data_IF_173174947648
#
_entry.id   IF_173174947648
#
_cell.length_a   1.000
_cell.length_b   1.000
_cell.length_c   1.000
_cell.angle_alpha   90.00
_cell.angle_beta   90.00
_cell.angle_gamma   90.00
#
_symmetry.space_group_name_H-M   'P 1'
#
loop_
_entity.id
_entity.type
_entity.pdbx_description
1 polymer ?
#
# COMPACT_ATOMS: atom_id res chain seq x y z
N UNK A 1 -9.69 7.01 -20.15
CA UNK A 1 -7.97 7.38 -19.38
C UNK A 1 -8.58 7.75 -17.73
N UNK A 2 -9.77 8.78 -17.81
CA UNK A 2 -10.05 9.42 -16.95
C UNK A 2 -10.61 8.52 -15.67
N UNK A 3 -10.74 7.62 -16.12
CA UNK A 3 -11.36 7.23 -14.41
C UNK A 3 -10.78 5.90 -13.41
N UNK A 4 -9.30 5.66 -14.35
CA UNK A 4 -8.21 5.11 -13.57
C UNK A 4 -7.82 5.72 -12.86
N UNK A 5 -7.45 7.08 -13.40
CA UNK A 5 -6.45 7.83 -12.51
C UNK A 5 -7.38 8.41 -10.94
N UNK A 6 -8.60 8.19 -10.84
CA UNK A 6 -9.72 8.78 -10.06
C UNK A 6 -9.84 6.98 -9.26
N UNK A 7 -9.73 6.28 -9.46
CA UNK A 7 -9.57 5.03 -8.78
C UNK A 7 -7.93 4.96 -7.77
N UNK A 8 -7.34 5.54 -8.56
CA UNK A 8 -5.95 5.34 -7.69
C UNK A 8 -5.93 6.49 -6.58
N UNK A 9 -6.47 8.16 -7.37
CA UNK A 9 -6.58 8.78 -6.05
C UNK A 9 -7.59 8.14 -4.99
N UNK A 10 -8.15 7.38 -5.26
CA UNK A 10 -9.51 7.38 -4.32
C UNK A 10 -8.75 6.51 -3.19
N UNK A 11 -7.89 5.21 -3.88
CA UNK A 11 -7.12 4.40 -3.56
C UNK A 11 -5.76 4.98 -2.34
N UNK A 12 -5.19 6.06 -2.70
CA UNK A 12 -4.40 6.87 -2.41
C UNK A 12 -4.90 7.26 -0.75
N UNK A 13 -6.28 8.37 -1.08
CA UNK A 13 -6.75 8.81 0.00
C UNK A 13 -7.25 7.67 1.16
N UNK A 14 -7.59 6.63 0.86
CA UNK A 14 -8.05 5.62 1.67
C UNK A 14 -6.72 4.85 2.54
N UNK A 15 -5.71 5.03 1.76
CA UNK A 15 -4.83 4.52 2.43
C UNK A 15 -3.95 5.32 3.45
N UNK A 16 -3.69 6.31 3.18
CA UNK A 16 -3.60 7.64 4.02
C UNK A 16 -4.55 7.63 5.70
N UNK A 17 -5.41 7.92 5.22
CA UNK A 17 -6.42 7.65 6.33
C UNK A 17 -6.18 5.95 7.02
N UNK A 18 -6.19 5.43 6.36
CA UNK A 18 -5.46 4.19 7.35
C UNK A 18 -4.12 4.12 7.70
N UNK A 19 -3.33 4.73 7.21
CA UNK A 19 -2.22 4.20 7.95
C UNK A 19 -2.18 5.27 9.15
N UNK A 20 -2.83 6.20 8.84
CA UNK A 20 -3.00 7.41 10.19
C UNK A 20 -3.34 7.45 11.11
N UNK A 21 -4.94 6.23 10.97
CA UNK A 21 -5.96 5.75 12.02
C UNK A 21 -5.63 4.75 12.99
N UNK A 22 -4.31 3.64 12.30
CA UNK A 22 -3.95 2.52 12.83
C UNK A 22 -2.50 3.19 13.42
N UNK A 23 -2.32 3.93 13.11
CA UNK A 23 -0.57 4.18 13.55
C UNK A 23 -0.92 4.77 14.85
N UNK A 24 -2.06 6.20 15.40
CA UNK A 24 -2.62 6.14 16.24
C UNK A 24 -3.17 5.41 17.35
N UNK A 25 -4.42 4.59 16.76
CA UNK A 25 -5.56 4.01 17.70
C UNK A 25 -5.17 2.71 17.46
N UNK A 26 -4.62 1.60 16.83
CA UNK A 26 -4.43 0.11 16.79
C UNK A 26 -5.30 -0.21 15.36
N UNK A 27 -5.42 -1.06 14.95
CA UNK A 27 -5.95 -1.35 13.56
C UNK A 27 -7.84 -2.17 14.23
N UNK A 28 -7.59 -2.71 15.42
CA UNK A 28 -9.07 -3.25 16.36
C UNK A 28 -9.59 -2.12 16.44
N UNK A 29 -9.22 -0.78 17.09
CA UNK A 29 -10.35 0.01 16.71
C UNK A 29 -10.74 0.60 15.59
N UNK A 30 -9.43 0.53 14.45
CA UNK A 30 -9.93 1.34 12.97
C UNK A 30 -11.96 0.81 12.67
N UNK A 31 -12.71 2.21 12.31
CA UNK A 31 -13.83 1.42 11.25
C UNK A 31 -13.88 2.07 10.40
N UNK A 32 -15.16 1.73 9.64
CA UNK A 32 -14.79 1.97 7.99
C UNK A 32 -15.89 3.82 7.83
N UNK A 33 -16.51 3.91 9.10
CA UNK A 33 -16.94 5.26 9.61
C UNK A 33 -15.88 6.35 9.67
N UNK A 34 -14.54 5.98 10.49
CA UNK A 34 -13.77 6.81 10.78
C UNK A 34 -12.84 7.24 9.51
N UNK A 35 -12.57 5.89 8.82
CA UNK A 35 -11.81 6.05 7.64
C UNK A 35 -12.51 6.95 6.63
N UNK A 36 -13.75 6.84 5.89
CA UNK A 36 -14.13 7.56 5.25
C UNK A 36 -13.86 9.06 5.48
N UNK A 37 -14.35 9.36 7.33
CA UNK A 37 -14.38 11.00 7.56
C UNK A 37 -13.08 11.29 6.79
N UNK A 38 -12.01 10.58 7.44
CA UNK A 38 -10.79 11.21 7.07
C UNK A 38 -10.36 11.22 5.88
N UNK A 39 -10.34 10.11 5.25
CA UNK A 39 -10.24 10.05 3.24
C UNK A 39 -11.21 11.51 2.72
N UNK A 40 -12.77 11.55 3.29
CA UNK A 40 -13.02 12.87 2.65
C UNK A 40 -13.69 12.20 1.48
N UNK A 41 -14.37 10.70 1.71
CA UNK A 41 -14.74 9.73 0.92
C UNK A 41 -16.26 9.41 0.82
N UNK A 42 -17.04 9.07 0.10
CA UNK A 42 -18.40 8.63 0.13
C UNK A 42 -18.45 7.15 0.85
N UNK A 43 -19.11 6.51 1.59
CA UNK A 43 -19.28 5.16 2.09
C UNK A 43 -19.50 3.89 0.89
N UNK A 44 -20.28 4.38 -0.47
CA UNK A 44 -20.28 3.77 -1.70
C UNK A 44 -19.32 3.47 -2.11
N UNK A 45 -18.50 4.35 -2.28
CA UNK A 45 -16.88 4.83 -2.70
C UNK A 45 -16.06 3.93 -2.05
N UNK A 46 -15.80 3.71 -0.67
CA UNK A 46 -15.30 2.81 0.01
C UNK A 46 -15.45 1.17 -0.57
N UNK A 47 -16.44 0.73 -0.56
CA UNK A 47 -16.95 -0.71 -0.94
C UNK A 47 -17.41 -0.66 -2.14
N UNK A 48 -16.32 0.05 -3.44
CA UNK A 48 -16.16 -0.14 -4.77
C UNK A 48 -14.37 -0.75 -4.50
N UNK A 49 -13.93 -0.37 -3.73
CA UNK A 49 -12.44 -0.68 -3.44
C UNK A 49 -11.93 -1.82 -2.66
N UNK A 50 -12.95 -1.95 -1.65
CA UNK A 50 -12.72 -2.88 -0.38
C UNK A 50 -13.94 -3.13 0.30
N UNK A 51 -14.24 -4.72 0.39
CA UNK A 51 -15.25 -5.34 0.94
C UNK A 51 -15.06 -4.72 2.56
N UNK A 52 -14.25 -4.97 3.48
CA UNK A 52 -14.12 -4.29 5.12
C UNK A 52 -12.98 -4.00 5.29
N UNK A 53 -12.40 -3.85 6.29
CA UNK A 53 -11.17 -3.14 7.00
C UNK A 53 -10.17 -4.39 6.93
N UNK A 54 -10.64 -5.74 6.94
CA UNK A 54 -9.60 -6.63 6.76
C UNK A 54 -9.02 -6.83 5.20
N UNK A 55 -9.94 -6.98 4.12
CA UNK A 55 -9.48 -6.62 2.89
C UNK A 55 -8.48 -5.61 2.36
N UNK A 56 -9.04 -4.25 3.08
CA UNK A 56 -8.25 -3.46 2.75
C UNK A 56 -7.28 -3.42 3.82
N UNK A 57 -6.30 -4.12 4.74
CA UNK A 57 -5.22 -4.56 5.44
C UNK A 57 -4.67 -5.45 4.00
N UNK A 58 -5.30 -6.80 3.91
CA UNK A 58 -4.78 -7.74 3.26
C UNK A 58 -4.46 -7.11 1.46
N UNK A 59 -5.26 -6.31 1.07
CA UNK A 59 -4.24 -5.63 -0.21
C UNK A 59 -3.56 -4.70 -0.08
N UNK A 60 -3.46 -4.03 0.93
CA UNK A 60 -2.20 -3.17 1.13
C UNK A 60 -0.90 -3.88 1.37
N UNK A 61 -1.30 -4.90 2.38
CA UNK A 61 0.30 -5.64 2.19
C UNK A 61 0.90 -6.51 0.95
N UNK A 62 -0.38 -6.74 0.70
CA UNK A 62 0.10 -7.75 -0.67
C UNK A 62 1.01 -6.62 -1.52
N UNK A 63 0.24 -5.68 -1.81
CA UNK A 63 0.92 -4.21 -2.46
C UNK A 63 2.52 -3.93 -2.18
N UNK A 64 2.78 -3.87 -0.45
CA UNK A 64 3.78 -3.40 -0.24
C UNK A 64 4.97 -4.80 0.00
N UNK A 65 4.48 -6.31 -0.06
CA UNK A 65 5.52 -7.23 -0.41
C UNK A 65 5.79 -7.19 -2.32
N UNK A 66 5.15 -6.90 -3.09
CA UNK A 66 5.36 -6.67 -4.20
C UNK A 66 6.20 -5.71 -4.56
N UNK A 67 6.14 -4.61 -3.64
CA UNK A 67 6.65 -3.23 -3.89
C UNK A 67 8.09 -3.38 -3.53
N UNK A 68 8.73 -4.53 -2.76
CA UNK A 68 9.64 -4.99 -1.58
C UNK A 68 10.56 -5.56 -2.89
N UNK A 69 9.29 -6.93 -3.24
CA UNK A 69 10.00 -8.14 -4.94
C UNK A 69 10.28 -7.21 -5.87
N UNK A 70 9.69 -6.31 -5.78
CA UNK A 70 10.09 -5.07 -6.76
C UNK A 70 11.99 -4.58 -7.03
N UNK A 71 11.84 -3.94 -5.58
CA UNK A 71 13.24 -3.16 -5.07
C UNK A 71 13.95 -4.50 -5.72
N UNK A 72 14.05 -5.33 -4.76
CA UNK A 72 15.26 -6.23 -4.81
C UNK A 72 15.25 -7.16 -6.22
N UNK A 73 14.65 -7.22 -7.10
CA UNK A 73 14.44 -7.45 -9.00
C UNK A 73 15.47 -6.43 -9.61
N UNK A 74 15.15 -4.91 -8.99
CA UNK A 74 15.30 -3.90 -10.47
C UNK A 74 16.50 -3.24 -9.65
N UNK A 75 16.91 -3.44 -8.31
CA UNK A 75 18.27 -3.23 -7.74
C UNK A 75 19.24 -4.03 -7.00
N UNK A 76 19.68 -4.70 -8.10
CA UNK A 76 20.50 -6.09 -7.76
C UNK A 76 21.58 -5.65 -7.15
N UNK A 77 22.00 -5.90 -5.66
CA UNK A 77 23.19 -5.89 -5.30
C UNK A 77 24.41 -5.89 -5.88
N UNK A 78 25.40 -5.24 -6.96
CA UNK A 78 26.32 -5.82 -7.43
C UNK A 78 26.97 -6.69 -7.15
N UNK A 79 27.41 -7.93 -7.48
CA UNK A 79 27.97 -8.95 -7.21
C UNK A 79 29.35 -8.34 -6.67
N UNK A 80 30.29 -8.32 -5.95
CA UNK A 80 31.44 -7.44 -5.27
C UNK A 80 32.52 -8.86 -5.44
N UNK A 81 32.05 -9.71 -6.01
CA UNK A 81 33.02 -10.82 -6.19
C UNK A 81 33.94 -11.55 -7.67
N UNK A 82 33.87 -10.35 -8.20
CA UNK A 82 34.46 -10.38 -9.68
C UNK A 82 35.29 -9.47 -9.85
N UNK A 83 36.53 -8.64 -8.76
CA UNK A 83 37.15 -8.33 -8.63
C UNK A 83 38.57 -9.22 -8.15
N UNK A 84 38.06 -10.30 -7.66
CA UNK A 84 39.33 -11.61 -7.13
C UNK A 84 39.75 -12.15 -8.13
N UNK A 85 39.65 -12.52 -9.54
CA UNK A 85 40.07 -13.33 -10.79
C UNK A 85 41.04 -12.61 -11.56
N UNK A 86 41.49 -11.44 -11.54
CA UNK A 86 42.56 -11.08 -12.20
C UNK A 86 44.15 -10.93 -11.59
N UNK A 87 44.08 -11.48 -10.68
CA UNK A 87 45.52 -11.55 -10.07
C UNK A 87 46.33 -12.88 -9.06
N UNK A 88 45.47 -14.07 -10.61
CA UNK A 88 46.27 -14.94 -10.19
C UNK A 88 46.15 -15.40 -12.14
#
# INVERSE_FOLDING_TARGET
>A
MESNEKRLKTEMKIQRAFIKIVSAEGFDKLTISALIKDAKINRGTFYIHYLDKYDLKSKYEKEIILDIQNIFSNYKKPNLDKSLNLII
#
